data_IF_177470120419
#
_entry.id   IF_177470120419
#
_cell.length_a   1.000
_cell.length_b   1.000
_cell.length_c   1.000
_cell.angle_alpha   90.00
_cell.angle_beta   90.00
_cell.angle_gamma   90.00
#
_symmetry.space_group_name_H-M   'P 1'
#
loop_
_entity.id
_entity.type
_entity.pdbx_description
1 polymer ?
#
# COMPACT_ATOMS: atom_id res chain seq x y z
N UNK A 1 13.62 -3.48 37.13
CA UNK A 1 13.93 -4.77 36.72
C UNK A 1 13.12 -5.87 36.73
N UNK A 2 11.50 -5.77 37.25
CA UNK A 2 10.32 -6.34 37.37
C UNK A 2 9.19 -6.36 36.56
N UNK A 3 9.52 -4.68 35.48
CA UNK A 3 8.58 -5.05 34.70
C UNK A 3 8.62 -5.31 33.39
N UNK A 4 9.99 -5.66 33.02
CA UNK A 4 10.17 -6.26 31.54
C UNK A 4 10.13 -8.02 31.75
N UNK A 5 9.71 -8.12 32.51
CA UNK A 5 9.98 -10.03 32.61
C UNK A 5 8.41 -10.25 32.24
N UNK A 6 7.30 -9.10 32.37
CA UNK A 6 5.83 -9.47 32.49
C UNK A 6 5.24 -9.17 31.08
N UNK A 7 5.98 -8.50 30.34
CA UNK A 7 5.66 -7.97 29.09
C UNK A 7 6.27 -9.45 28.59
N UNK A 8 7.35 -10.01 28.10
CA UNK A 8 8.11 -11.03 27.48
C UNK A 8 7.05 -12.42 27.91
N UNK A 9 6.74 -11.98 29.09
CA UNK A 9 6.02 -13.61 29.62
C UNK A 9 4.71 -13.55 29.23
N UNK A 10 4.18 -12.56 28.68
CA UNK A 10 2.88 -12.59 27.91
C UNK A 10 2.71 -13.13 26.56
N UNK A 11 3.58 -12.47 25.87
CA UNK A 11 4.64 -12.48 24.40
C UNK A 11 4.68 -14.33 24.49
N UNK A 12 5.31 -14.83 25.49
CA UNK A 12 5.46 -16.04 25.30
C UNK A 12 4.59 -17.09 26.02
N UNK A 13 3.64 -16.61 26.59
CA UNK A 13 2.15 -17.15 26.91
C UNK A 13 1.13 -17.28 25.79
N UNK A 14 1.13 -16.76 25.03
CA UNK A 14 0.30 -16.44 23.59
C UNK A 14 0.74 -17.42 22.58
N UNK A 15 2.05 -18.17 22.67
CA UNK A 15 3.02 -19.15 22.13
C UNK A 15 2.48 -20.41 22.09
N UNK A 16 1.96 -20.87 23.36
CA UNK A 16 2.18 -21.94 23.74
C UNK A 16 0.90 -23.03 23.81
N UNK A 17 -0.26 -22.06 23.23
CA UNK A 17 -1.33 -23.20 22.96
C UNK A 17 -1.70 -23.47 21.72
N UNK A 18 -1.05 -23.96 21.20
CA UNK A 18 -0.99 -24.71 19.66
C UNK A 18 -0.31 -25.46 19.94
N UNK A 19 -1.26 -27.04 20.69
CA UNK A 19 -1.03 -28.46 19.78
C UNK A 19 -1.45 -28.37 18.14
N UNK A 20 -0.82 -28.84 17.48
CA UNK A 20 -1.51 -29.19 16.41
C UNK A 20 -2.67 -30.18 15.95
N UNK A 21 -3.65 -29.13 16.07
CA UNK A 21 -5.05 -29.37 15.82
C UNK A 21 -5.13 -30.09 14.74
N UNK A 22 -5.94 -31.28 14.22
CA UNK A 22 -6.65 -31.94 13.49
C UNK A 22 -6.31 -31.16 11.73
N UNK A 23 -6.04 -30.82 10.66
CA UNK A 23 -5.89 -30.47 9.25
C UNK A 23 -7.76 -29.87 8.63
N UNK A 24 -7.88 -29.45 9.54
CA UNK A 24 -9.01 -28.36 9.10
C UNK A 24 -8.81 -27.25 8.27
N UNK A 25 -8.99 -26.78 6.92
CA UNK A 25 -8.85 -26.03 6.29
C UNK A 25 -8.96 -24.89 6.25
N UNK A 26 -9.19 -23.91 7.01
CA UNK A 26 -10.05 -22.35 7.31
C UNK A 26 -9.95 -22.00 6.29
N UNK A 27 -12.03 -21.77 6.01
CA UNK A 27 -12.60 -20.99 5.28
C UNK A 27 -13.03 -19.82 5.42
N UNK A 28 -12.11 -18.33 4.22
CA UNK A 28 -12.43 -17.12 5.03
C UNK A 28 -13.04 -16.84 4.03
N UNK A 29 -14.65 -15.98 4.24
CA UNK A 29 -15.44 -14.79 3.54
C UNK A 29 -14.90 -13.99 2.88
N UNK A 30 -14.67 -14.16 1.35
CA UNK A 30 -14.35 -12.55 1.08
C UNK A 30 -15.39 -11.94 -0.01
N UNK A 31 -15.08 -10.84 -0.03
CA UNK A 31 -16.17 -10.26 -1.20
C UNK A 31 -16.37 -10.17 -2.31
N UNK A 32 -15.05 -10.33 -2.91
CA UNK A 32 -14.52 -10.30 -4.28
C UNK A 32 -14.45 -11.62 -4.81
N UNK A 33 -13.84 -12.84 -4.08
CA UNK A 33 -13.36 -13.83 -4.90
C UNK A 33 -14.34 -14.59 -3.84
N UNK A 34 -15.23 -14.22 -3.26
CA UNK A 34 -15.77 -15.74 -2.34
C UNK A 34 -15.27 -16.43 -0.84
N UNK A 35 -14.97 -17.69 -1.33
CA UNK A 35 -14.52 -18.61 -0.38
C UNK A 35 -12.87 -18.18 -0.73
N UNK A 36 -12.01 -17.50 0.37
CA UNK A 36 -10.54 -18.14 0.03
C UNK A 36 -10.25 -19.20 1.75
N UNK A 37 -9.58 -20.12 0.63
CA UNK A 37 -9.06 -21.32 1.22
C UNK A 37 -7.61 -21.46 2.34
N UNK A 38 -7.53 -21.24 3.29
CA UNK A 38 -6.27 -21.00 4.05
C UNK A 38 -5.57 -22.47 4.00
N UNK A 39 -4.48 -22.40 3.74
CA UNK A 39 -3.56 -24.14 3.91
C UNK A 39 -3.18 -23.63 5.39
N UNK A 40 -2.70 -25.16 5.33
CA UNK A 40 -2.47 -24.94 7.25
C UNK A 40 -0.92 -25.03 6.92
N UNK A 41 0.20 -24.87 8.22
CA UNK A 41 1.25 -24.91 7.95
C UNK A 41 1.66 -23.42 8.44
N UNK A 42 2.59 -23.02 7.42
CA UNK A 42 3.31 -21.97 7.64
C UNK A 42 2.70 -20.88 7.53
N UNK A 43 2.16 -20.96 6.49
CA UNK A 43 0.80 -19.76 5.76
C UNK A 43 -0.40 -19.50 7.13
N UNK A 44 -0.92 -20.66 8.08
CA UNK A 44 -1.85 -20.40 8.82
C UNK A 44 -0.69 -19.67 9.50
N UNK A 45 0.51 -19.93 10.09
CA UNK A 45 0.86 -19.31 11.17
C UNK A 45 0.98 -17.48 11.01
N UNK A 46 1.42 -17.44 9.63
CA UNK A 46 1.47 -15.92 8.78
C UNK A 46 0.29 -14.90 8.85
N UNK A 47 -1.07 -16.09 8.79
CA UNK A 47 -2.31 -15.39 8.96
C UNK A 47 -2.41 -14.57 10.56
N UNK A 48 -1.55 -15.97 11.45
CA UNK A 48 -2.09 -15.50 12.76
C UNK A 48 -0.80 -14.55 13.22
N UNK A 49 -0.20 -14.07 12.61
CA UNK A 49 0.81 -13.13 13.03
C UNK A 49 0.22 -11.81 13.32
N UNK A 50 1.12 -10.78 14.67
CA UNK A 50 0.79 -9.59 15.31
C UNK A 50 0.85 -8.61 13.97
N UNK A 51 2.02 -8.71 13.18
CA UNK A 51 2.37 -7.88 11.85
C UNK A 51 1.34 -7.99 10.91
N UNK A 52 0.79 -9.28 10.25
CA UNK A 52 0.10 -9.33 9.26
C UNK A 52 -1.49 -8.49 9.84
N UNK A 53 -2.04 -9.38 11.10
CA UNK A 53 -3.32 -8.77 12.30
C UNK A 53 -3.19 -7.64 12.30
N UNK A 54 -2.21 -6.57 12.26
CA UNK A 54 -2.13 -4.94 11.68
C UNK A 54 -2.73 -4.51 11.08
N UNK A 55 -2.60 -5.15 9.71
CA UNK A 55 -3.16 -4.82 8.59
C UNK A 55 -4.16 -4.59 8.35
N UNK A 56 -5.44 -5.62 9.42
CA UNK A 56 -6.52 -4.97 9.92
C UNK A 56 -7.34 -4.17 10.21
N UNK A 57 -6.33 -3.04 10.14
CA UNK A 57 -6.51 -1.40 11.21
C UNK A 57 -6.15 -0.33 10.14
N UNK A 58 -5.51 -0.95 9.27
CA UNK A 58 -4.65 -0.14 8.10
C UNK A 58 -5.66 -0.48 6.96
N UNK A 59 -6.20 0.75 5.96
CA UNK A 59 -6.97 0.98 4.87
C UNK A 59 -6.46 0.69 3.89
N UNK A 60 -6.67 -0.20 2.94
CA UNK A 60 -5.94 0.02 1.51
C UNK A 60 -5.64 1.29 0.73
N UNK A 61 -7.01 1.88 0.44
CA UNK A 61 -7.42 3.17 0.15
C UNK A 61 -6.80 4.48 0.92
N UNK A 62 -6.57 4.49 1.99
CA UNK A 62 -5.77 5.03 2.86
C UNK A 62 -7.63 6.11 3.23
N UNK A 63 -7.34 7.63 2.41
CA UNK A 63 -8.13 8.80 2.89
C UNK A 63 -9.66 8.82 1.45
N UNK A 64 -9.15 7.91 0.37
CA UNK A 64 -10.53 7.74 -0.33
C UNK A 64 -11.77 7.57 0.30
N UNK A 65 -11.78 7.41 1.59
CA UNK A 65 -13.31 7.11 2.08
C UNK A 65 -13.97 8.25 2.04
N UNK A 66 -13.15 9.31 2.03
CA UNK A 66 -13.99 10.45 2.56
C UNK A 66 -14.63 11.28 0.72
N UNK A 67 -14.26 10.19 -0.31
CA UNK A 67 -14.96 10.20 -1.34
C UNK A 67 -15.50 9.21 -1.88
N UNK A 68 -15.23 8.18 -1.54
CA UNK A 68 -16.37 6.59 -1.63
C UNK A 68 -16.19 5.99 -0.58
N UNK A 69 -16.96 6.36 0.45
CA UNK A 69 -17.62 6.17 1.53
C UNK A 69 -17.66 4.42 2.25
N UNK A 70 -17.60 3.53 0.40
CA UNK A 70 -17.40 2.25 0.65
C UNK A 70 -15.67 1.89 0.81
N UNK A 71 -15.21 2.75 0.26
CA UNK A 71 -13.60 2.77 0.30
C UNK A 71 -13.22 2.03 2.12
N UNK A 72 -13.40 1.08 2.56
CA UNK A 72 -13.43 0.86 4.12
C UNK A 72 -12.26 -0.36 3.61
N UNK A 73 -12.05 -0.99 3.33
CA UNK A 73 -11.71 -2.05 2.98
C UNK A 73 -9.76 -2.37 3.69
N UNK A 74 -9.50 -2.99 4.67
CA UNK A 74 -8.29 -3.34 5.13
C UNK A 74 -6.75 -3.85 3.98
N UNK A 75 -5.98 -3.52 4.33
CA UNK A 75 -4.83 -4.18 3.64
C UNK A 75 -4.56 -5.25 3.50
N UNK A 76 -4.70 -6.32 5.19
CA UNK A 76 -5.49 -7.47 5.23
C UNK A 76 -6.43 -8.26 4.27
N UNK A 77 -7.69 -7.65 3.69
CA UNK A 77 -8.07 -8.48 3.15
C UNK A 77 -7.65 -8.09 1.40
N UNK A 78 -7.08 -7.50 1.21
CA UNK A 78 -5.91 -7.14 -0.19
C UNK A 78 -4.95 -8.46 0.05
N UNK A 79 -4.19 -8.48 0.80
CA UNK A 79 -3.11 -9.28 1.32
C UNK A 79 -3.64 -11.08 1.34
N UNK A 80 -4.98 -11.54 1.59
CA UNK A 80 -5.42 -12.39 1.44
C UNK A 80 -6.04 -13.02 -0.01
N UNK A 81 -6.63 -11.89 -0.30
CA UNK A 81 -7.11 -11.68 -1.90
C UNK A 81 -5.13 -12.06 -2.88
N UNK A 82 -4.54 -11.41 -2.46
CA UNK A 82 -4.12 -11.31 -3.47
C UNK A 82 -2.59 -12.60 -3.40
N UNK A 83 -2.89 -13.57 -2.21
CA UNK A 83 -2.71 -14.60 -2.00
C UNK A 83 -3.48 -15.91 -2.69
N UNK A 84 -4.80 -15.78 -2.86
CA UNK A 84 -5.93 -16.72 -3.16
C UNK A 84 -5.47 -16.69 -4.97
N UNK A 85 -5.33 -15.74 -5.59
CA UNK A 85 -4.64 -15.10 -6.70
C UNK A 85 -3.49 -15.97 -7.06
N UNK A 86 -2.23 -15.96 -6.25
CA UNK A 86 -1.05 -16.28 -6.33
C UNK A 86 -1.13 -17.83 -6.23
N UNK A 87 -2.37 -18.52 -5.60
CA UNK A 87 -2.49 -19.95 -5.71
C UNK A 87 -3.10 -20.31 -6.86
N UNK A 88 -3.86 -19.41 -7.66
CA UNK A 88 -4.52 -20.31 -9.22
C UNK A 88 -3.96 -19.92 -10.02
N UNK A 89 -3.18 -18.91 -9.55
CA UNK A 89 -1.85 -18.75 -10.76
C UNK A 89 -0.84 -19.87 -10.54
N UNK A 90 -0.45 -20.52 -9.43
CA UNK A 90 0.21 -21.65 -9.47
C UNK A 90 0.00 -22.71 -10.21
N UNK A 91 -1.30 -22.71 -9.84
CA UNK A 91 -2.53 -23.77 -10.26
C UNK A 91 -2.05 -24.24 -11.74
N UNK A 92 -2.43 -22.78 -12.80
CA UNK A 92 -2.50 -22.57 -13.83
C UNK A 92 -1.11 -22.72 -14.33
N UNK A 93 -0.28 -22.52 -14.05
CA UNK A 93 1.34 -22.79 -14.36
C UNK A 93 1.52 -24.40 -14.46
N UNK A 94 1.34 -24.59 -13.31
CA UNK A 94 1.07 -25.98 -12.52
C UNK A 94 0.70 -27.05 -14.13
N UNK A 95 -0.49 -26.55 -14.14
CA UNK A 95 -1.29 -27.43 -15.38
C UNK A 95 -0.31 -27.08 -16.85
N UNK A 96 -0.09 -26.26 -16.82
CA UNK A 96 1.02 -25.95 -18.56
C UNK A 96 2.40 -26.74 -18.29
N UNK A 97 2.01 -27.56 -17.63
CA UNK A 97 3.60 -27.84 -16.55
C UNK A 97 5.12 -27.04 -16.71
N UNK A 98 4.73 -26.09 -16.07
CA UNK A 98 5.43 -25.17 -15.44
C UNK A 98 6.06 -26.00 -13.99
N UNK A 99 7.27 -26.12 -13.82
CA UNK A 99 8.13 -26.63 -12.69
C UNK A 99 8.31 -25.85 -11.76
N UNK A 100 7.04 -26.17 -10.33
CA UNK A 100 7.23 -25.00 -9.24
C UNK A 100 6.92 -26.05 -8.29
N UNK A 101 7.76 -26.64 -7.37
CA UNK A 101 7.92 -27.17 -5.80
C UNK A 101 7.10 -26.62 -5.38
N UNK A 102 6.33 -27.43 -4.38
CA UNK A 102 5.12 -27.48 -3.08
C UNK A 102 6.12 -26.38 -1.79
N UNK A 103 6.94 -26.97 -1.72
CA UNK A 103 7.78 -25.53 -0.89
C UNK A 103 7.87 -23.62 -2.25
N UNK A 104 8.17 -24.20 -3.15
CA UNK A 104 8.01 -22.98 -3.96
C UNK A 104 7.04 -22.01 -4.12
N UNK A 105 5.76 -22.98 -4.15
CA UNK A 105 4.18 -22.46 -4.04
C UNK A 105 4.08 -22.07 -2.85
N UNK A 106 4.43 -22.75 -1.26
CA UNK A 106 4.14 -21.69 -0.56
C UNK A 106 4.84 -20.55 -0.10
N UNK A 107 6.81 -20.80 -0.41
CA UNK A 107 6.77 -19.38 -0.37
C UNK A 107 6.15 -18.27 -1.18
N UNK A 108 5.71 -18.29 -2.60
CA UNK A 108 5.41 -17.82 -3.19
C UNK A 108 4.28 -16.85 -2.79
N UNK A 109 3.27 -17.90 -1.75
CA UNK A 109 1.75 -17.23 -1.00
C UNK A 109 2.38 -17.16 0.19
N UNK A 110 3.56 -16.90 0.59
CA UNK A 110 3.78 -16.45 1.90
C UNK A 110 4.77 -15.00 1.37
N UNK A 111 4.97 -14.90 0.54
CA UNK A 111 6.10 -13.79 -0.14
C UNK A 111 4.38 -12.89 -0.65
N UNK A 112 3.66 -13.28 -1.36
CA UNK A 112 2.81 -11.97 -1.55
C UNK A 112 1.45 -12.12 -0.40
N UNK A 113 1.53 -12.68 0.32
CA UNK A 113 0.99 -12.44 1.81
C UNK A 113 1.55 -11.20 2.68
N UNK A 114 2.86 -11.06 2.37
CA UNK A 114 3.37 -10.68 3.69
C UNK A 114 4.16 -9.09 2.73
N UNK A 115 3.81 -9.40 1.85
CA UNK A 115 4.34 -7.84 0.72
C UNK A 115 4.24 -6.46 0.99
N UNK A 116 2.94 -6.45 1.53
CA UNK A 116 2.48 -5.18 2.28
C UNK A 116 2.45 -5.29 3.84
N UNK A 117 3.18 -6.18 4.29
CA UNK A 117 2.89 -5.86 5.58
C UNK A 117 3.92 -4.70 6.62
N UNK A 118 4.33 -3.95 5.79
CA UNK A 118 5.32 -2.97 6.23
C UNK A 118 4.74 -1.08 5.58
N UNK A 119 3.43 -1.39 5.21
CA UNK A 119 2.52 -0.30 5.25
C UNK A 119 2.19 -0.04 6.34
N UNK A 120 2.46 1.67 6.22
CA UNK A 120 1.69 2.51 7.64
C UNK A 120 0.56 3.30 7.78
N UNK A 121 0.37 3.58 8.47
CA UNK A 121 -1.17 4.47 8.39
C UNK A 121 -1.09 5.59 7.75
N UNK A 122 -2.40 5.71 6.95
CA UNK A 122 -2.65 5.65 5.88
C UNK A 122 -1.31 5.91 4.41
N UNK A 123 -0.72 4.50 4.55
CA UNK A 123 0.44 4.49 3.34
C UNK A 123 1.41 5.57 3.53
N UNK A 124 1.09 6.17 2.16
CA UNK A 124 2.17 7.30 1.76
C UNK A 124 2.58 8.06 2.64
N UNK A 125 1.13 9.11 2.94
CA UNK A 125 1.32 10.27 3.73
C UNK A 125 2.30 10.15 5.16
N UNK A 126 2.46 8.97 5.89
CA UNK A 126 3.25 8.98 6.73
C UNK A 126 4.87 8.72 6.50
N UNK A 127 5.13 8.73 4.82
CA UNK A 127 6.16 8.64 4.65
C UNK A 127 6.36 10.08 4.15
N UNK A 128 5.68 10.79 2.75
CA UNK A 128 5.83 12.00 3.17
C UNK A 128 5.72 12.95 3.87
N UNK A 129 5.11 12.69 5.11
CA UNK A 129 5.38 13.84 6.19
C UNK A 129 6.43 13.69 6.90
N UNK A 130 7.55 12.61 6.30
CA UNK A 130 8.82 12.95 6.68
C UNK A 130 8.84 12.47 8.10
N UNK A 131 7.91 10.85 8.29
CA UNK A 131 7.99 10.60 9.59
C UNK A 131 9.00 9.08 9.63
N UNK A 132 9.24 8.73 8.60
CA UNK A 132 10.32 7.69 8.35
C UNK A 132 11.77 8.27 8.45
N UNK A 133 12.59 7.73 8.73
CA UNK A 133 14.35 7.95 8.24
C UNK A 133 14.29 8.28 6.79
N UNK A 134 15.20 8.96 6.05
CA UNK A 134 15.37 8.90 5.33
C UNK A 134 16.03 8.10 4.43
N UNK A 135 15.48 7.60 3.36
CA UNK A 135 16.17 5.86 2.51
C UNK A 135 15.01 4.71 2.91
N UNK A 136 14.73 5.13 3.97
CA UNK A 136 14.08 3.99 4.50
C UNK A 136 12.32 4.13 3.40
N UNK A 137 12.24 2.65 3.16
CA UNK A 137 10.33 2.80 2.32
C UNK A 137 9.23 1.87 2.95
N UNK A 138 8.69 1.87 2.62
CA UNK A 138 7.61 0.70 3.20
C UNK A 138 7.86 -1.00 3.11
N UNK A 139 9.07 -1.37 1.25
CA UNK A 139 9.39 -2.06 1.41
C UNK A 139 9.86 -2.98 1.77
N UNK A 140 11.13 -1.26 2.82
CA UNK A 140 12.88 -2.20 3.39
C UNK A 140 11.83 -2.42 4.74
N UNK A 141 10.79 -2.12 4.99
CA UNK A 141 9.93 -2.16 6.03
C UNK A 141 9.52 -3.75 5.85
N UNK A 142 9.07 -4.02 5.37
CA UNK A 142 8.43 -5.51 4.72
C UNK A 142 9.45 -6.12 4.33
N UNK A 143 10.48 -5.73 4.21
CA UNK A 143 11.37 -6.65 4.03
C UNK A 143 12.31 -7.21 5.93
N UNK A 144 12.20 -5.90 6.46
CA UNK A 144 12.58 -6.37 8.22
C UNK A 144 11.89 -6.90 8.80
N UNK A 145 10.60 -7.05 8.53
CA UNK A 145 9.49 -7.89 9.19
C UNK A 145 9.15 -8.80 8.69
N UNK A 146 9.36 -9.14 6.89
CA UNK A 146 9.79 -11.09 7.14
C UNK A 146 10.70 -11.54 7.50
N UNK A 147 11.45 -11.04 7.99
CA UNK A 147 12.72 -11.62 8.35
C UNK A 147 12.94 -11.65 10.22
N UNK A 148 11.90 -10.44 10.30
CA UNK A 148 11.88 -10.43 12.33
C UNK A 148 11.16 -12.07 12.15
N UNK A 149 9.51 -12.15 11.14
CA UNK A 149 8.93 -13.56 11.14
C UNK A 149 9.24 -14.51 11.39
N UNK A 150 10.76 -14.95 10.11
CA UNK A 150 11.56 -16.01 10.05
C UNK A 150 12.47 -16.38 10.99
N UNK A 151 12.73 -15.30 11.82
CA UNK A 151 13.97 -15.25 13.12
C UNK A 151 13.02 -16.36 13.90
N UNK A 152 11.48 -15.39 14.35
CA UNK A 152 10.74 -16.41 15.36
C UNK A 152 10.35 -17.23 15.62
N UNK A 153 10.23 -18.30 13.94
CA UNK A 153 9.76 -19.27 14.05
C UNK A 153 11.19 -21.02 14.61
N UNK A 154 10.25 -21.42 15.59
CA UNK A 154 11.42 -22.35 16.16
C UNK A 154 11.23 -23.84 15.32
N UNK A 155 10.23 -23.55 14.22
CA UNK A 155 10.43 -24.80 13.19
C UNK A 155 10.99 -24.14 11.66
N UNK A 156 12.09 -25.64 12.10
CA UNK A 156 13.23 -25.05 10.51
C UNK A 156 12.41 -25.07 9.68
N UNK A 157 11.58 -26.16 8.99
CA UNK A 157 10.67 -26.10 7.74
C UNK A 157 10.26 -24.86 7.06
N UNK A 158 9.62 -23.67 8.78
CA UNK A 158 8.83 -22.48 8.78
C UNK A 158 10.16 -21.45 7.96
N UNK A 159 11.15 -21.66 8.92
CA UNK A 159 12.29 -20.69 8.36
C UNK A 159 12.90 -21.15 7.13
N UNK A 160 13.03 -22.02 6.47
CA UNK A 160 13.05 -22.44 5.30
C UNK A 160 12.19 -21.84 4.28
N UNK A 161 11.26 -21.88 4.65
CA UNK A 161 9.82 -21.72 3.89
C UNK A 161 10.07 -19.89 4.01
N UNK A 162 10.08 -19.41 4.76
CA UNK A 162 10.59 -17.73 4.91
C UNK A 162 11.67 -17.24 4.36
N UNK A 163 12.80 -17.75 4.08
CA UNK A 163 14.36 -17.58 3.21
C UNK A 163 13.44 -17.44 1.87
N UNK A 164 13.16 -18.57 1.34
CA UNK A 164 12.76 -18.42 0.05
C UNK A 164 11.95 -17.72 -0.14
N UNK A 165 11.41 -17.36 0.73
CA UNK A 165 9.54 -16.09 0.53
C UNK A 165 10.23 -14.75 0.50
N UNK A 166 11.77 -14.66 1.14
CA UNK A 166 12.38 -13.65 1.02
C UNK A 166 13.42 -13.32 -0.52
N UNK A 167 13.66 -14.59 -0.58
CA UNK A 167 14.81 -14.24 -1.68
C UNK A 167 13.63 -14.08 -2.85
N UNK A 168 12.65 -14.81 -3.06
CA UNK A 168 11.44 -14.86 -4.40
C UNK A 168 10.45 -13.11 -4.06
N UNK A 169 10.32 -12.54 -2.88
CA UNK A 169 10.20 -11.19 -3.12
C UNK A 169 11.12 -10.13 -3.45
N UNK A 170 12.50 -10.53 -3.02
CA UNK A 170 13.67 -9.44 -3.74
C UNK A 170 14.53 -9.60 -4.87
N UNK A 171 13.71 -10.56 -5.69
CA UNK A 171 13.86 -11.08 -6.82
C UNK A 171 15.48 -11.81 -7.32
N UNK A 172 16.37 -11.93 -5.69
CA UNK A 172 17.21 -13.12 -5.26
C UNK A 172 16.95 -14.77 -5.53
N UNK A 173 15.94 -15.11 -6.49
CA UNK A 173 15.54 -16.77 -6.19
C UNK A 173 15.55 -16.98 -7.74
N UNK A 174 16.42 -17.74 -8.66
CA UNK A 174 16.96 -18.08 -9.79
C UNK A 174 15.46 -18.28 -10.73
N UNK A 175 14.52 -18.59 -10.18
CA UNK A 175 12.76 -19.17 -11.09
C UNK A 175 12.72 -16.82 -11.24
N UNK A 176 12.59 -16.56 -11.77
CA UNK A 176 11.97 -15.04 -11.74
C UNK A 176 10.92 -14.99 -11.60
N UNK A 177 9.80 -15.27 -13.00
CA UNK A 177 8.82 -15.76 -12.85
C UNK A 177 8.05 -15.65 -11.85
N UNK A 178 8.39 -16.05 -10.74
CA UNK A 178 7.72 -15.83 -9.07
C UNK A 178 8.04 -14.56 -8.87
N UNK A 179 8.71 -13.93 -8.85
CA UNK A 179 8.82 -12.52 -8.40
C UNK A 179 8.44 -11.48 -9.01
N UNK A 180 8.35 -12.27 -10.69
CA UNK A 180 7.22 -11.21 -11.34
C UNK A 180 5.53 -11.45 -10.79
N UNK A 181 5.37 -12.69 -10.64
CA UNK A 181 3.92 -12.81 -10.08
C UNK A 181 3.73 -12.05 -8.28
N UNK A 182 4.32 -11.84 -8.06
CA UNK A 182 4.12 -10.93 -6.82
C UNK A 182 4.66 -9.17 -7.33
N UNK A 183 5.56 -8.13 -8.63
CA UNK A 183 6.05 -7.36 -8.34
C UNK A 183 6.00 -7.48 -9.77
N UNK A 184 5.46 -6.96 -11.16
CA UNK A 184 5.66 -6.44 -12.52
C UNK A 184 4.69 -5.90 -13.30
N UNK A 185 4.47 -5.63 -14.28
CA UNK A 185 3.68 -4.94 -14.82
C UNK A 185 2.04 -5.82 -15.27
N UNK A 186 2.36 -6.92 -14.98
CA UNK A 186 0.90 -7.49 -14.41
C UNK A 186 1.22 -9.15 -14.01
N UNK A 187 0.57 -8.21 -12.40
CA UNK A 187 1.16 -9.58 -11.47
C UNK A 187 -0.61 -9.52 -10.12
N UNK A 188 -0.54 -10.68 -9.48
CA UNK A 188 -1.46 -10.93 -8.52
C UNK A 188 -1.75 -9.85 -8.02
N UNK A 189 -1.13 -8.74 -7.00
CA UNK A 189 -1.07 -7.39 -6.50
C UNK A 189 -1.91 -6.98 -7.05
N UNK A 190 -1.87 -6.50 -8.52
CA UNK A 190 -2.46 -5.45 -9.39
C UNK A 190 -3.99 -6.00 -9.22
N UNK A 191 -3.72 -7.75 -9.83
CA UNK A 191 -5.08 -8.08 -10.53
C UNK A 191 -6.20 -8.09 -8.61
N UNK A 192 -5.42 -8.24 -7.89
CA UNK A 192 -6.48 -8.20 -6.26
C UNK A 192 -6.99 -7.00 -6.17
N UNK A 193 -5.95 -5.44 -5.89
CA UNK A 193 -6.27 -4.70 -5.60
C UNK A 193 -7.20 -3.77 -6.87
N UNK A 194 -7.05 -3.83 -8.13
CA UNK A 194 -8.24 -3.54 -8.88
C UNK A 194 -9.29 -4.00 -8.74
N UNK A 195 -9.58 -5.05 -8.71
CA UNK A 195 -10.64 -5.70 -8.44
C UNK A 195 -11.76 -5.33 -7.51
N UNK A 196 -10.90 -5.44 -6.12
CA UNK A 196 -11.31 -5.01 -4.90
C UNK A 196 -11.69 -3.38 -4.64
N UNK A 197 -10.31 -2.51 -5.10
CA UNK A 197 -10.68 -1.10 -4.86
C UNK A 197 -11.82 -0.92 -6.05
N UNK A 198 -12.22 -1.23 -6.71
CA UNK A 198 -13.56 -1.25 -7.92
C UNK A 198 -14.63 -1.23 -6.87
N UNK A 199 -15.17 -3.01 -6.14
CA UNK A 199 -15.86 -3.16 -5.70
C UNK A 199 -16.23 -2.35 -4.49
N UNK A 200 -15.18 -1.88 -3.67
CA UNK A 200 -15.17 -1.41 -2.33
C UNK A 200 -15.32 0.31 -2.59
N UNK A 201 -15.15 0.95 -3.62
CA UNK A 201 -15.40 2.16 -4.45
C UNK A 201 -17.37 2.47 -4.71
N UNK A 202 -17.71 1.33 -5.27
CA UNK A 202 -18.58 1.18 -6.33
C UNK A 202 -18.69 1.61 -7.29
N UNK A 203 -17.40 1.49 -8.23
CA UNK A 203 -17.03 2.07 -9.01
C UNK A 203 -16.38 0.92 -10.40
N UNK A 204 -16.67 0.60 -11.54
CA UNK A 204 -16.51 -0.48 -12.73
C UNK A 204 -15.77 -0.49 -13.06
N UNK A 205 -14.61 0.44 -13.45
CA UNK A 205 -13.56 0.48 -13.74
C UNK A 205 -12.31 -0.14 -13.79
N UNK A 206 -12.71 -0.60 -12.74
CA UNK A 206 -11.57 -1.31 -12.08
C UNK A 206 -11.71 -3.03 -12.47
N UNK A 207 -12.97 -3.25 -13.31
CA UNK A 207 -12.91 -4.88 -13.07
C UNK A 207 -13.17 -5.51 -13.98
N UNK A 208 -11.65 -6.18 -13.58
CA UNK A 208 -10.80 -7.17 -14.65
C UNK A 208 -10.94 -8.59 -14.68
N UNK A 209 -10.86 -9.23 -15.50
CA UNK A 209 -11.02 -10.65 -15.49
C UNK A 209 -9.60 -11.61 -15.02
N UNK A 210 -9.93 -11.12 -13.91
CA UNK A 210 -8.48 -11.52 -12.89
C UNK A 210 -8.33 -13.37 -13.61
N UNK A 211 -9.64 -14.44 -13.19
CA UNK A 211 -9.11 -15.45 -13.75
C UNK A 211 -8.68 -15.99 -14.90
N UNK A 212 -9.16 -15.05 -15.93
CA UNK A 212 -8.83 -15.39 -17.42
C UNK A 212 -7.71 -15.49 -17.99
N UNK A 213 -7.15 -13.95 -16.95
CA UNK A 213 -5.87 -13.40 -17.07
C UNK A 213 -4.86 -14.54 -16.65
N UNK A 214 -5.08 -15.09 -15.54
CA UNK A 214 -4.38 -16.26 -14.59
C UNK A 214 -4.38 -17.67 -15.45
N UNK A 215 -5.36 -18.52 -16.20
CA UNK A 215 -5.43 -19.03 -17.11
C UNK A 215 -4.90 -19.18 -18.35
N UNK A 216 -4.42 -17.78 -18.21
CA UNK A 216 -3.60 -17.44 -20.31
C UNK A 216 -2.07 -17.03 -19.77
N UNK A 217 -1.69 -17.07 -18.48
CA UNK A 217 -0.57 -17.19 -18.12
C UNK A 217 0.59 -18.34 -18.34
N UNK A 218 1.88 -18.38 -18.85
CA UNK A 218 2.78 -19.04 -18.82
C UNK A 218 3.97 -18.50 -18.51
N UNK A 219 5.13 -19.14 -18.92
CA UNK A 219 6.61 -19.61 -18.55
C UNK A 219 7.28 -19.41 -20.02
N UNK A 220 7.86 -18.66 -20.16
CA UNK A 220 9.01 -18.99 -21.29
C UNK A 220 10.48 -18.10 -21.14
N UNK A 221 11.58 -19.06 -21.33
CA UNK A 221 12.75 -18.79 -21.06
C UNK A 221 12.59 -18.39 -19.33
N UNK A 222 12.19 -18.56 -18.33
CA UNK A 222 12.35 -18.21 -17.43
C UNK A 222 11.00 -16.79 -16.65
N UNK A 223 10.68 -15.93 -17.67
CA UNK A 223 10.22 -14.96 -17.88
C UNK A 223 8.57 -15.42 -17.54
N UNK A 224 7.66 -14.58 -16.98
CA UNK A 224 5.77 -14.70 -16.84
C UNK A 224 5.77 -14.37 -18.37
N UNK A 225 4.65 -14.62 -19.17
CA UNK A 225 4.26 -14.27 -20.24
C UNK A 225 2.89 -14.81 -20.88
N UNK A 226 2.34 -13.84 -21.40
CA UNK A 226 0.54 -14.18 -21.47
C UNK A 226 -0.08 -14.92 -23.20
N UNK A 227 -0.41 -16.32 -22.81
CA UNK A 227 -0.53 -16.56 -23.97
C UNK A 227 -1.35 -15.55 -24.90
N UNK A 228 -1.36 -15.40 -26.15
CA UNK A 228 -1.84 -14.85 -27.44
C UNK A 228 -3.21 -14.54 -27.17
N UNK A 229 -3.97 -15.69 -27.09
CA UNK A 229 -5.53 -15.51 -26.90
C UNK A 229 -5.97 -14.82 -25.69
N UNK A 230 -5.06 -14.44 -24.97
CA UNK A 230 -5.26 -13.54 -23.77
C UNK A 230 -4.98 -12.04 -23.81
N UNK A 231 -4.51 -11.24 -24.92
CA UNK A 231 -4.54 -10.09 -25.81
C UNK A 231 -5.28 -8.91 -24.78
N UNK A 232 -6.85 -9.38 -25.43
CA UNK A 232 -7.80 -8.00 -25.01
C UNK A 232 -8.58 -8.63 -23.44
N UNK A 233 -7.79 -9.03 -22.48
CA UNK A 233 -8.02 -8.91 -21.11
C UNK A 233 -7.22 -8.32 -20.80
N UNK A 234 -5.61 -8.33 -21.05
CA UNK A 234 -4.65 -7.60 -20.74
C UNK A 234 -4.43 -6.88 -20.99
N UNK A 235 -4.93 -5.89 -22.56
CA UNK A 235 -5.19 -4.59 -22.89
C UNK A 235 -6.88 -4.12 -22.11
N UNK A 236 -7.97 -4.78 -21.72
CA UNK A 236 -8.71 -4.24 -20.44
C UNK A 236 -7.79 -3.96 -19.12
N UNK A 237 -7.38 -4.96 -18.74
CA UNK A 237 -5.92 -4.67 -17.29
C UNK A 237 -5.25 -3.57 -17.64
N UNK A 238 -4.92 -2.99 -18.16
CA UNK A 238 -4.26 -1.40 -18.64
C UNK A 238 -4.83 -0.66 -18.88
N UNK A 239 -6.10 -0.42 -19.50
CA UNK A 239 -7.11 0.61 -19.39
C UNK A 239 -8.10 0.29 -17.99
N UNK A 240 -8.15 -0.79 -17.39
CA UNK A 240 -8.69 -0.31 -16.38
C UNK A 240 -7.99 -0.04 -15.26
N UNK A 241 -7.04 -0.63 -15.20
CA UNK A 241 -5.87 0.48 -14.15
C UNK A 241 -5.50 1.92 -14.51
N UNK A 242 -5.47 2.34 -15.59
CA UNK A 242 -5.01 3.66 -16.07
C UNK A 242 -6.50 4.53 -15.47
N UNK A 243 -7.97 4.33 -15.96
CA UNK A 243 -9.34 5.01 -15.66
C UNK A 243 -8.98 4.35 -13.77
N UNK A 244 -8.35 3.68 -13.15
CA UNK A 244 -8.86 3.69 -11.79
C UNK A 244 -7.96 4.38 -11.16
N UNK A 245 -6.62 4.78 -11.82
CA UNK A 245 -5.84 6.10 -11.49
C UNK A 245 -6.22 7.34 -11.16
N UNK A 246 -6.85 7.48 -12.28
CA UNK A 246 -7.29 8.80 -12.18
C UNK A 246 -8.42 9.34 -11.36
N UNK A 247 -9.85 8.03 -11.76
CA UNK A 247 -10.93 8.28 -11.15
C UNK A 247 -10.81 8.02 -9.47
N UNK A 248 -9.64 7.03 -9.37
CA UNK A 248 -9.94 6.51 -7.58
C UNK A 248 -8.28 7.00 -6.69
N UNK A 249 -7.58 6.37 -7.25
CA UNK A 249 -6.05 6.57 -6.58
C UNK A 249 -5.78 8.13 -6.61
N UNK A 250 -6.09 8.66 -7.50
CA UNK A 250 -5.50 10.32 -8.03
C UNK A 250 -6.64 11.00 -7.95
N UNK A 251 -8.16 10.62 -7.50
CA UNK A 251 -9.12 11.73 -7.32
C UNK A 251 -8.51 13.23 -6.48
N UNK A 252 -8.60 14.37 -7.07
CA UNK A 252 -7.80 15.37 -6.36
C UNK A 252 -8.33 15.93 -5.17
N UNK A 253 -9.90 15.13 -4.57
CA UNK A 253 -10.54 15.30 -3.21
C UNK A 253 -9.80 14.29 -2.15
N UNK A 254 -9.45 13.23 -2.65
CA UNK A 254 -8.23 11.96 -1.77
C UNK A 254 -7.01 13.18 -1.58
N UNK A 255 -6.52 13.12 -2.71
CA UNK A 255 -5.32 14.05 -2.58
C UNK A 255 -5.21 15.11 -1.97
N UNK A 256 -6.25 16.07 -2.02
CA UNK A 256 -6.37 17.22 -0.87
C UNK A 256 -6.43 16.84 1.24
N UNK A 257 -7.05 15.84 0.48
CA UNK A 257 -7.48 15.07 2.43
C UNK A 257 -5.65 14.71 2.60
N UNK A 258 -5.11 13.84 2.16
CA UNK A 258 -3.84 13.20 2.26
C UNK A 258 -2.76 14.90 2.39
N UNK A 259 -3.00 15.92 1.24
CA UNK A 259 -2.14 17.17 1.52
C UNK A 259 -2.00 17.67 3.22
N UNK A 260 -3.74 17.78 3.26
CA UNK A 260 -4.42 18.60 4.59
C UNK A 260 -3.48 17.26 5.60
N UNK A 261 -3.56 15.95 5.35
CA UNK A 261 -3.31 15.26 6.83
C UNK A 261 -1.45 15.55 7.37
N UNK A 262 -1.02 15.27 5.74
CA UNK A 262 0.54 15.80 5.65
C UNK A 262 0.87 17.32 6.63
N UNK A 263 0.00 17.81 6.24
CA UNK A 263 0.52 19.56 6.56
C UNK A 263 -0.10 19.19 8.35
N UNK A 264 -0.87 19.08 8.82
CA UNK A 264 -1.04 18.41 10.10
C UNK A 264 -0.38 17.49 10.99
N UNK A 265 0.38 16.51 10.23
CA UNK A 265 1.78 15.72 10.85
C UNK A 265 2.76 16.46 10.91
N UNK A 266 3.16 17.29 10.07
CA UNK A 266 4.38 17.94 10.03
C UNK A 266 4.04 19.58 10.82
N UNK A 267 2.97 19.76 11.37
CA UNK A 267 2.87 21.05 11.93
C UNK A 267 2.86 20.33 13.48
N UNK A 268 2.19 19.35 13.63
CA UNK A 268 2.53 18.39 14.89
C UNK A 268 4.09 17.80 15.65
N UNK A 269 4.56 17.50 14.27
CA UNK A 269 6.22 16.77 14.15
C UNK A 269 6.52 18.57 14.77
N UNK A 270 6.64 19.68 14.34
CA UNK A 270 7.22 21.06 14.73
C UNK A 270 7.15 21.27 16.16
N UNK A 271 5.81 21.32 16.38
CA UNK A 271 5.84 21.46 18.00
C UNK A 271 6.13 20.83 18.81
N UNK A 272 6.46 19.47 18.63
CA UNK A 272 6.78 18.86 19.48
C UNK A 272 8.31 18.78 19.56
N UNK A 273 8.87 19.58 18.53
CA UNK A 273 10.08 19.41 18.16
C UNK A 273 10.40 20.66 18.98
N UNK A 274 9.57 21.44 19.41
CA UNK A 274 9.44 23.04 19.94
C UNK A 274 9.53 23.03 21.15
N UNK A 275 9.05 21.09 21.87
CA UNK A 275 8.63 21.30 22.95
C UNK A 275 7.11 21.34 23.56
N UNK A 276 6.14 21.10 22.60
CA UNK A 276 4.68 20.80 23.09
C UNK A 276 4.67 19.30 23.52
N UNK A 277 4.05 19.06 24.26
CA UNK A 277 3.61 18.02 24.62
C UNK A 277 2.04 17.20 24.09
N UNK A 278 2.22 17.39 22.91
CA UNK A 278 0.87 16.60 22.30
C UNK A 278 0.63 15.21 22.58
N UNK A 279 -1.16 14.88 22.38
CA UNK A 279 -1.48 13.92 22.81
C UNK A 279 -1.16 12.92 21.57
N UNK A 280 -0.31 11.95 21.70
CA UNK A 280 0.19 10.67 21.41
C UNK A 280 0.17 9.68 22.02
N UNK A 281 -0.17 8.35 20.98
CA UNK A 281 -0.02 7.12 21.45
C UNK A 281 1.50 7.07 21.51
N UNK A 282 2.33 5.93 21.82
CA UNK A 282 3.81 5.85 22.44
C UNK A 282 4.47 5.56 21.01
N UNK A 283 3.88 4.94 19.98
CA UNK A 283 4.36 4.64 19.20
C UNK A 283 4.15 5.84 18.11
N UNK A 284 3.40 6.65 17.89
CA UNK A 284 3.12 7.91 17.12
C UNK A 284 4.02 8.75 17.91
N UNK A 285 4.05 9.09 18.72
CA UNK A 285 5.17 9.91 19.28
C UNK A 285 6.35 9.75 19.12
N UNK A 286 6.88 8.62 19.46
CA UNK A 286 8.13 7.93 18.79
C UNK A 286 8.78 8.52 17.43
N UNK A 287 7.69 8.12 16.08
CA UNK A 287 7.91 9.18 15.16
C UNK A 287 7.90 10.50 15.01
N UNK A 288 6.88 11.43 15.94
CA UNK A 288 6.99 12.52 15.68
C UNK A 288 8.20 13.32 16.38
N UNK A 289 8.77 12.83 17.61
CA UNK A 289 9.53 13.21 18.15
C UNK A 289 10.93 13.50 16.96
N UNK A 290 11.19 12.77 16.14
CA UNK A 290 12.16 12.47 14.77
C UNK A 290 13.76 12.00 15.60
N UNK A 291 13.65 11.59 16.62
CA UNK A 291 14.90 10.73 17.76
C UNK A 291 15.04 9.32 17.39
N UNK A 292 14.83 8.68 16.08
CA UNK A 292 14.24 7.27 15.64
C UNK A 292 15.68 6.36 15.73
N UNK A 293 15.47 5.85 16.78
CA UNK A 293 16.80 4.58 16.47
C UNK A 293 16.06 3.41 16.11
N UNK A 294 17.18 2.92 15.40
CA UNK A 294 17.33 1.59 13.82
C UNK A 294 16.25 0.69 14.64
N UNK A 295 17.07 0.24 15.87
CA UNK A 295 17.11 -0.72 16.69
C UNK A 295 15.71 -0.48 17.37
N UNK A 296 15.21 0.16 17.50
CA UNK A 296 13.54 0.19 17.64
C UNK A 296 12.39 0.54 16.85
N UNK A 297 12.49 0.72 15.87
CA UNK A 297 12.10 0.88 14.59
C UNK A 297 10.87 0.05 14.70
N UNK A 298 11.26 -1.29 14.35
CA UNK A 298 10.13 -1.98 13.91
C UNK A 298 9.23 -2.26 15.42
N UNK A 299 9.56 -2.37 16.39
CA UNK A 299 9.00 -2.65 17.92
C UNK A 299 7.84 -0.82 17.45
N UNK A 300 8.52 -0.38 17.32
CA UNK A 300 7.18 0.99 17.20
C UNK A 300 6.38 1.28 16.05
N UNK A 301 6.88 0.57 14.96
CA UNK A 301 6.32 0.77 14.04
C UNK A 301 5.17 -0.41 13.46
N UNK A 302 5.54 -1.51 14.09
CA UNK A 302 4.22 -2.52 13.87
C UNK A 302 3.19 -1.94 15.22
N UNK A 303 3.22 -1.29 16.02
CA UNK A 303 2.30 -1.13 16.75
C UNK A 303 1.26 -0.06 15.95
N UNK A 304 1.94 0.96 15.02
CA UNK A 304 1.30 1.69 14.24
C UNK A 304 0.02 1.58 13.57
N UNK A 305 -0.93 2.01 13.50
CA UNK A 305 -1.81 2.05 12.49
C UNK A 305 -2.84 3.26 12.61
N UNK A 306 -3.88 3.24 11.81
CA UNK A 306 -4.61 4.17 11.39
C UNK A 306 -5.42 4.88 12.48
N UNK A 307 -6.00 4.22 13.45
CA UNK A 307 -6.50 4.56 14.66
C UNK A 307 -5.44 5.74 15.79
N UNK A 308 -4.27 5.05 15.33
CA UNK A 308 -3.33 6.40 15.90
C UNK A 308 -3.21 7.46 15.87
N UNK A 309 -3.69 7.93 14.31
CA UNK A 309 -3.44 8.95 13.93
C UNK A 309 -4.96 9.80 13.91
N UNK A 310 -5.53 8.91 13.91
CA UNK A 310 -7.44 9.74 14.15
C UNK A 310 -7.50 9.91 15.24
N UNK A 311 -7.29 8.98 16.32
CA UNK A 311 -7.39 9.92 17.78
C UNK A 311 -6.27 10.64 18.02
N UNK A 312 -5.33 11.09 17.83
CA UNK A 312 -4.38 11.99 17.50
C UNK A 312 -4.95 13.54 16.80
N UNK A 313 -5.24 12.94 16.05
CA UNK A 313 -6.05 14.56 15.06
C UNK A 313 -7.26 14.89 15.91
N UNK A 314 -8.00 14.24 16.46
CA UNK A 314 -9.97 14.55 17.28
C UNK A 314 -9.09 15.13 18.48
N UNK A 315 -8.00 14.77 18.90
CA UNK A 315 -7.78 15.82 20.29
C UNK A 315 -7.03 16.57 20.24
N UNK A 316 -6.08 16.82 18.79
CA UNK A 316 -5.11 17.89 18.26
C UNK A 316 -6.26 19.60 17.98
N UNK A 317 -7.29 18.99 17.53
CA UNK A 317 -8.91 19.90 17.27
C UNK A 317 -8.97 20.42 18.50
N UNK A 318 -8.73 20.30 19.95
CA UNK A 318 -8.30 21.00 20.73
C UNK A 318 -7.31 21.86 21.40
N UNK A 319 -6.39 21.62 20.44
CA UNK A 319 -4.62 22.39 20.74
C UNK A 319 -5.20 23.77 20.75
N UNK A 320 -4.29 24.27 21.61
CA UNK A 320 -4.00 25.86 21.70
C UNK A 320 -3.07 26.04 20.85
N UNK A 321 -2.82 25.72 19.86
CA UNK A 321 -1.80 26.46 18.52
C UNK A 321 -3.04 26.45 17.37
N UNK A 322 -3.31 27.46 17.06
CA UNK A 322 -4.31 28.01 16.02
C UNK A 322 -4.38 27.44 14.75
N UNK A 323 -2.97 26.48 14.33
CA UNK A 323 -2.93 26.00 13.01
C UNK A 323 -2.99 24.25 13.00
N UNK A 324 -2.37 23.73 13.85
CA UNK A 324 -2.79 22.45 14.23
C UNK A 324 -4.23 21.88 14.58
N UNK A 325 -5.24 22.86 15.50
CA UNK A 325 -6.32 23.07 16.02
C UNK A 325 -7.32 22.68 14.63
N UNK A 326 -7.14 24.49 14.16
CA UNK A 326 -7.92 24.75 12.43
C UNK A 326 -7.44 23.39 11.42
N UNK A 327 -6.58 23.08 11.24
CA UNK A 327 -6.16 22.00 10.46
C UNK A 327 -7.03 20.28 10.85
N UNK A 328 -7.05 20.37 11.88
CA UNK A 328 -7.30 19.13 12.57
C UNK A 328 -8.51 19.05 13.31
N UNK A 329 -9.44 20.14 12.92
CA UNK A 329 -11.15 20.38 12.88
C UNK A 329 -11.75 20.41 11.65
N UNK A 330 -10.71 21.16 10.89
CA UNK A 330 -10.97 20.66 9.14
C UNK A 330 -10.86 19.54 8.74
N UNK A 331 -10.30 18.59 8.88
CA UNK A 331 -9.97 17.13 8.58
C UNK A 331 -11.06 16.10 9.10
N UNK A 332 -11.51 16.63 10.38
CA UNK A 332 -12.38 16.03 11.24
C UNK A 332 -13.28 15.89 10.99
N UNK A 333 -14.39 17.05 10.35
CA UNK A 333 -14.83 17.66 10.09
C UNK A 333 -15.50 18.00 8.20
N UNK A 334 -14.54 17.10 7.65
CA UNK A 334 -14.69 16.52 6.27
C UNK A 334 -14.61 18.53 5.30
N UNK A 335 -13.85 19.42 6.35
CA UNK A 335 -13.39 20.69 5.85
C UNK A 335 -11.94 20.69 4.69
N UNK A 336 -11.97 19.67 3.80
CA UNK A 336 -10.72 19.64 3.00
C UNK A 336 -10.32 20.72 2.13
N UNK A 337 -8.66 20.73 2.01
CA UNK A 337 -8.13 21.79 0.66
C UNK A 337 -9.26 21.52 -0.26
N UNK A 338 -9.77 22.82 -0.80
CA UNK A 338 -10.14 23.09 -1.98
C UNK A 338 -8.92 22.81 -3.57
N UNK A 339 -8.85 21.86 -4.27
CA UNK A 339 -8.30 22.00 -5.75
C UNK A 339 -8.58 23.06 -6.56
N UNK A 340 -7.20 23.55 -7.04
CA UNK A 340 -7.65 24.10 -7.89
C UNK A 340 -6.45 23.62 -9.63
N UNK A 341 -6.63 23.36 -10.31
CA UNK A 341 -6.35 23.21 -11.71
C UNK A 341 -5.08 24.56 -12.05
N UNK A 342 -4.02 24.30 -11.76
CA UNK A 342 -3.32 25.21 -12.27
C UNK A 342 -2.04 25.03 -13.37
N UNK A 343 -1.73 25.65 -14.69
CA UNK A 343 -1.08 25.41 -15.67
C UNK A 343 0.27 25.38 -15.39
N UNK A 344 0.66 26.42 -14.08
CA UNK A 344 1.99 26.83 -13.76
C UNK A 344 2.01 27.13 -12.54
N UNK A 345 3.38 26.71 -12.29
CA UNK A 345 3.87 26.76 -10.31
C UNK A 345 3.08 28.22 -10.11
N UNK A 346 3.23 28.71 -8.93
CA UNK A 346 2.70 30.26 -8.39
C UNK A 346 4.03 30.71 -8.53
N UNK A 347 3.71 32.23 -8.99
CA UNK A 347 4.79 32.78 -8.83
C UNK A 347 5.47 33.45 -7.63
N UNK A 348 6.25 33.90 -7.25
CA UNK A 348 6.27 34.48 -6.09
C UNK A 348 5.77 35.41 -5.34
N UNK A 349 5.08 36.39 -6.46
CA UNK A 349 4.08 37.27 -6.16
C UNK A 349 2.93 36.54 -5.72
N UNK A 350 2.32 35.94 -6.41
CA UNK A 350 1.20 35.14 -6.49
C UNK A 350 0.95 34.41 -4.69
N UNK A 351 2.25 33.58 -4.29
CA UNK A 351 2.46 33.35 -3.31
C UNK A 351 2.35 33.49 -2.44
N UNK A 352 2.69 34.75 -2.31
CA UNK A 352 2.84 36.11 -0.90
C UNK A 352 1.75 36.45 -1.16
N UNK A 353 1.14 36.98 -2.05
CA UNK A 353 -0.16 37.15 -1.54
C UNK A 353 -1.38 36.35 -0.81
N UNK A 354 -1.28 35.05 -1.32
CA UNK A 354 -1.75 33.60 -1.18
C UNK A 354 -1.58 33.84 0.68
N UNK A 355 -0.16 34.09 0.72
CA UNK A 355 0.30 34.16 2.57
C UNK A 355 -0.48 35.27 3.23
N UNK A 356 -0.46 36.01 2.70
CA UNK A 356 -1.15 37.51 3.20
C UNK A 356 -2.32 37.48 3.47
N UNK A 357 -3.48 36.60 3.01
CA UNK A 357 -4.61 36.09 3.18
C UNK A 357 -5.42 35.52 4.37
N UNK A 358 -3.91 34.65 4.67
CA UNK A 358 -3.93 33.45 5.70
C UNK A 358 -3.51 33.87 6.80
N UNK A 359 -2.58 34.84 6.64
CA UNK A 359 -1.82 36.09 7.58
C UNK A 359 -3.09 36.81 8.63
N UNK A 360 -3.82 37.39 7.11
CA UNK A 360 -4.79 38.19 7.77
C UNK A 360 -6.01 37.87 8.35
N UNK A 361 -6.41 36.58 7.64
CA UNK A 361 -7.73 35.79 8.49
C UNK A 361 -7.38 35.09 10.03
N UNK A 362 -6.48 34.66 10.26
CA UNK A 362 -5.70 33.62 11.29
C UNK A 362 -4.81 34.45 12.28
N UNK A 363 -4.56 35.93 11.83
CA UNK A 363 -3.18 36.06 12.86
C UNK A 363 -1.66 35.77 12.85
N UNK A 364 -1.64 34.84 11.84
CA UNK A 364 0.02 33.77 11.72
C UNK A 364 1.14 34.49 11.18
N UNK A 365 1.92 34.14 11.25
CA UNK A 365 3.41 34.73 10.67
C UNK A 365 2.83 34.40 9.19
N UNK A 366 4.16 34.51 8.20
CA UNK A 366 4.38 33.91 6.41
C UNK A 366 4.68 32.95 6.51
N UNK A 367 5.34 32.23 7.30
CA UNK A 367 5.83 31.20 7.28
C UNK A 367 4.75 29.92 7.98
N UNK A 368 3.91 30.49 8.58
CA UNK A 368 2.83 29.66 9.35
C UNK A 368 1.80 30.21 8.19
N UNK A 369 1.63 30.76 7.26
CA UNK A 369 0.58 30.55 6.04
C UNK A 369 0.75 30.00 5.56
N UNK A 370 2.17 29.03 5.00
CA UNK A 370 2.04 27.67 4.81
C UNK A 370 1.56 26.44 5.08
N UNK A 371 0.99 26.71 6.04
CA UNK A 371 0.49 25.36 6.48
C UNK A 371 -0.54 25.31 5.92
N UNK A 372 -1.64 26.38 5.51
CA UNK A 372 -3.22 26.06 4.72
C UNK A 372 -3.28 26.07 3.08
N UNK A 373 -2.06 25.82 2.79
CA UNK A 373 -2.35 25.50 1.15
C UNK A 373 -0.63 24.80 0.51
N UNK A 374 -0.61 24.38 -0.51
CA UNK A 374 0.07 23.31 -0.99
C UNK A 374 -0.16 23.30 -2.88
N UNK A 375 1.33 23.73 -3.63
CA UNK A 375 1.21 23.28 -4.72
C UNK A 375 1.63 21.65 -5.08
N UNK A 376 0.73 20.58 -5.61
CA UNK A 376 0.61 19.38 -5.64
C UNK A 376 1.08 19.17 -7.07
N UNK A 377 1.57 18.59 -7.79
CA UNK A 377 1.70 17.69 -8.97
C UNK A 377 1.36 15.85 -9.22
N UNK A 378 0.79 15.66 -9.48
CA UNK A 378 0.33 14.33 -9.27
C UNK A 378 0.61 13.30 -10.78
N UNK A 379 0.93 12.36 -10.55
CA UNK A 379 1.40 11.88 -12.23
C UNK A 379 1.12 10.63 -11.98
N UNK A 380 0.52 9.60 -13.44
CA UNK A 380 0.54 8.54 -13.40
C UNK A 380 0.97 7.93 -14.32
N UNK A 381 1.51 6.63 -14.18
CA UNK A 381 2.68 5.72 -14.79
C UNK A 381 1.29 4.39 -14.82
N UNK A 382 0.47 4.47 -16.26
CA UNK A 382 0.20 3.41 -16.55
C UNK A 382 0.72 2.26 -17.44
N UNK A 383 1.66 2.31 -17.73
CA UNK A 383 2.82 1.30 -18.21
C UNK A 383 4.25 1.52 -18.24
N UNK A 384 4.92 1.18 -18.24
CA UNK A 384 6.79 1.43 -17.76
C UNK A 384 7.53 1.37 -19.21
N UNK A 385 8.02 1.96 -20.34
CA UNK A 385 9.16 1.26 -20.96
C UNK A 385 10.21 0.67 -20.21
N UNK A 386 10.33 1.31 -19.13
CA UNK A 386 11.68 0.78 -18.55
C UNK A 386 11.83 0.01 -17.50
N UNK A 387 10.40 -1.26 -17.50
CA UNK A 387 10.40 -1.96 -16.50
C UNK A 387 10.41 -3.22 -17.54
N UNK A 388 10.07 -4.08 -17.10
CA UNK A 388 9.70 -5.74 -17.25
C UNK A 388 8.60 -5.13 -18.37
N UNK A 389 8.55 -5.74 -19.37
CA UNK A 389 7.24 -5.74 -20.46
C UNK A 389 6.40 -7.01 -20.33
N UNK A 390 5.08 -6.76 -20.58
CA UNK A 390 4.05 -7.52 -20.45
C UNK A 390 4.42 -8.46 -21.94
N UNK A 391 4.73 -9.69 -21.76
CA UNK A 391 5.12 -10.53 -23.37
C UNK A 391 3.92 -11.33 -23.62
N UNK A 392 3.67 -11.39 -24.13
CA UNK A 392 2.83 -12.07 -25.29
C UNK A 392 3.42 -13.02 -26.16
N UNK A 393 2.74 -14.70 -25.92
CA UNK A 393 3.15 -15.59 -26.72
C UNK A 393 2.66 -16.21 -27.71
N UNK A 394 2.80 -16.35 -28.82
CA UNK A 394 2.25 -16.77 -29.61
C UNK A 394 2.58 -18.24 -30.04
N UNK A 395 1.89 -18.80 -30.96
CA UNK A 395 1.80 -20.48 -30.97
C UNK A 395 2.94 -20.76 -31.67
N UNK A 396 3.94 -20.21 -32.60
CA UNK A 396 5.01 -20.24 -33.13
C UNK A 396 6.31 -20.15 -31.82
N UNK A 397 5.91 -19.76 -30.61
CA UNK A 397 6.88 -19.78 -29.62
C UNK A 397 7.44 -18.57 -29.47
N UNK A 398 7.11 -17.32 -30.43
CA UNK A 398 7.33 -15.93 -30.70
C UNK A 398 7.10 -15.18 -29.09
N UNK A 399 7.47 -14.29 -28.52
CA UNK A 399 7.06 -13.48 -27.13
C UNK A 399 7.56 -12.23 -28.10
N UNK A 400 6.10 -11.49 -27.90
CA UNK A 400 6.35 -9.81 -28.49
C UNK A 400 5.61 -9.13 -27.13
N UNK A 401 6.45 -7.95 -26.63
CA UNK A 401 5.90 -6.42 -26.09
C UNK A 401 4.11 -6.28 -26.18
N UNK A 402 3.51 -6.33 -25.11
CA UNK A 402 1.61 -5.90 -25.32
C UNK A 402 1.66 -4.93 -26.71
N UNK A 403 2.92 -3.79 -26.52
CA UNK A 403 2.36 -2.69 -26.87
C UNK A 403 2.46 -2.94 -28.33
N UNK A 404 3.41 -4.00 -29.58
CA UNK A 404 3.51 -4.91 -30.55
C UNK A 404 2.19 -5.65 -30.84
N UNK A 405 1.91 -6.39 -29.58
CA UNK A 405 0.51 -7.64 -30.16
C UNK A 405 -0.14 -6.61 -30.49
N UNK A 406 -0.54 -5.77 -29.48
CA UNK A 406 -1.54 -5.04 -29.25
C UNK A 406 -2.47 -4.34 -30.63
N UNK A 407 -3.61 -4.66 -30.95
CA UNK A 407 -4.31 -4.13 -32.15
C UNK A 407 -5.40 -2.92 -31.87
N UNK A 408 -5.33 -2.45 -30.43
CA UNK A 408 -6.28 -1.60 -29.93
C UNK A 408 -5.11 -0.11 -28.92
N UNK A 409 -3.95 -0.54 -28.48
CA UNK A 409 -3.47 0.03 -27.69
C UNK A 409 -2.35 0.36 -28.20
N UNK A 410 -1.87 1.69 -28.81
CA UNK A 410 -0.67 2.36 -28.93
C UNK A 410 0.81 2.57 -28.11
N UNK A 411 1.81 2.37 -27.78
CA UNK A 411 3.25 2.73 -27.60
C UNK A 411 2.63 4.14 -26.81
N UNK A 412 2.57 5.36 -27.76
CA UNK A 412 1.97 6.39 -27.39
C UNK A 412 0.86 6.75 -26.25
N UNK A 413 -0.11 5.95 -26.43
CA UNK A 413 -1.22 6.12 -25.14
C UNK A 413 -0.98 5.25 -23.99
N UNK A 414 -0.29 4.16 -23.75
CA UNK A 414 0.25 3.64 -23.00
C UNK A 414 1.36 3.82 -21.65
N UNK A 415 2.32 4.67 -22.72
CA UNK A 415 3.28 5.28 -22.15
C UNK A 415 3.25 6.71 -21.61
N UNK A 416 2.58 7.54 -22.35
CA UNK A 416 1.74 8.91 -21.58
C UNK A 416 1.77 9.21 -20.21
N UNK A 417 2.10 9.52 -20.03
CA UNK A 417 2.55 10.27 -18.49
C UNK A 417 1.79 11.45 -18.20
N UNK A 418 0.61 11.62 -17.77
CA UNK A 418 -0.09 13.02 -18.20
C UNK A 418 0.25 13.39 -16.45
N UNK A 419 0.27 14.91 -16.30
CA UNK A 419 0.64 15.39 -14.93
C UNK A 419 -0.52 16.75 -15.01
N UNK A 420 -1.02 16.54 -13.97
CA UNK A 420 -1.79 17.36 -12.92
C UNK A 420 -1.52 18.27 -12.40
N UNK A 421 -1.48 19.56 -12.27
CA UNK A 421 -0.72 20.31 -11.16
C UNK A 421 -2.18 21.25 -10.51
N UNK A 422 -2.23 20.92 -9.07
CA UNK A 422 -3.00 21.50 -8.14
C UNK A 422 -2.55 22.27 -7.16
N UNK A 423 -3.36 23.69 -6.88
CA UNK A 423 -2.98 24.50 -5.89
C UNK A 423 -4.07 23.77 -5.11
N UNK A 424 -3.81 23.20 -3.75
CA UNK A 424 -4.99 22.70 -2.70
C UNK A 424 -4.56 24.29 -1.62
N UNK A 425 -6.13 24.27 -1.24
CA UNK A 425 -5.99 25.55 -0.35
C UNK A 425 -7.26 25.35 0.57
N UNK A 426 -6.73 26.18 1.98
CA UNK A 426 -7.73 25.56 3.26
C UNK A 426 -8.77 26.88 2.42
N UNK A 427 -10.41 26.49 2.31
CA UNK A 427 -11.54 27.73 1.79
C UNK A 427 -11.55 28.98 3.52
N UNK A 428 -11.13 29.85 2.67
CA UNK A 428 -11.16 31.05 3.91
C UNK A 428 -13.13 31.74 3.90
N UNK A 429 -13.35 31.00 4.83
CA UNK A 429 -15.22 31.58 4.76
C UNK A 429 -15.62 33.11 4.53
#
# INVERSE_FOLDING_TARGET
>A
MSYFFHIFAYFFYYYRLFEPMAKTRKIINDPVFGFISMPDGVLFQLLQHPFLQRLNRIRQLGLSFFVYPGAMHSRFLHSLGAMHLMNDAITALREKGVNITDDEATAAMAAILLHDVGHGPFSHVFEEAGLLPTGISHEDISLMMMEHIRDSFTICEYSDIMNLAIAIFKDDYPKHFLHQLISSQLDVDRLDYLCRDSFFCGVTEGSVASARILKMMNVKDGYLVVEAKGIYSVEKFLVARRLMYWQVYLHHTSVAAEQLLIKILTCAKLLIANGMNLFCSPALKYFLSGNINYNDLLKYYSQLDDADLLSAIKVWGESEDIILSTLSNCFTNRQLFKGKLIDAPLSDDQYQALCQQYVSHFGVSNEEASFFFVEHVSTSNTYSENGESIGILYKDGVVRDIAEASDMLNMETLTYKPKKRYLFALPLA
#
